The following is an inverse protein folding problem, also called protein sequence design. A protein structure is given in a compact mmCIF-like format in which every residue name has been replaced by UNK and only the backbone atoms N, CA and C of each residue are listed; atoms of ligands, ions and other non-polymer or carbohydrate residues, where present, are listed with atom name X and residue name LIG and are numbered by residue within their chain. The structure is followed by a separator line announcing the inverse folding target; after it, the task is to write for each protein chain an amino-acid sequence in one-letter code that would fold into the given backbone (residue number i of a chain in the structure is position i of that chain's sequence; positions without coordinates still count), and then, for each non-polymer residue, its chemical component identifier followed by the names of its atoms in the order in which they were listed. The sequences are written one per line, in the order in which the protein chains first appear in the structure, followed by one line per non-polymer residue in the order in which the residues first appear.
data_IF_280869857714
#
_entry.id   IF_280869857714
#
_cell.length_a   1.000
_cell.length_b   1.000
_cell.length_c   1.000
_cell.angle_alpha   90.00
_cell.angle_beta   90.00
_cell.angle_gamma   90.00
#
_symmetry.space_group_name_H-M   'P 1'
#
loop_
_entity.id
_entity.type
_entity.pdbx_description
1 polymer ?
#
# COMPACT_ATOMS: atom_id res chain seq x y z
N UNK A 1 -15.21 -15.92 11.16
CA UNK A 1 -14.72 -14.75 11.54
C UNK A 1 -14.42 -14.78 12.91
N UNK A 2 -13.16 -14.37 13.26
CA UNK A 2 -12.93 -14.37 14.67
C UNK A 2 -13.19 -13.41 15.26
N UNK A 3 -14.01 -13.28 15.94
CA UNK A 3 -13.94 -12.42 16.84
C UNK A 3 -13.23 -11.82 17.98
N UNK A 4 -12.09 -11.50 18.12
CA UNK A 4 -11.14 -10.76 19.06
C UNK A 4 -12.21 -10.73 20.28
N UNK A 5 -12.12 -11.84 21.10
CA UNK A 5 -12.37 -11.41 22.58
C UNK A 5 -11.72 -10.31 23.24
N UNK A 6 -12.55 -9.05 23.36
CA UNK A 6 -11.77 -8.12 24.12
C UNK A 6 -11.98 -8.64 25.32
N UNK A 7 -10.76 -8.94 26.18
CA UNK A 7 -10.80 -8.75 27.72
C UNK A 7 -11.45 -8.13 27.95
N UNK A 8 -13.07 -8.41 28.47
CA UNK A 8 -13.67 -7.50 29.36
C UNK A 8 -12.69 -6.87 30.62
N UNK A 9 -11.79 -7.52 31.34
CA UNK A 9 -11.61 -7.12 32.39
C UNK A 9 -10.58 -6.40 32.41
N UNK A 10 -9.73 -6.00 31.37
CA UNK A 10 -8.75 -4.76 31.54
C UNK A 10 -9.50 -3.61 30.41
N UNK A 11 -9.89 -2.36 31.00
CA UNK A 11 -10.74 -1.32 30.24
C UNK A 11 -9.42 -0.81 29.53
N UNK A 12 -9.83 -0.28 28.31
CA UNK A 12 -8.99 -0.12 26.83
C UNK A 12 -8.18 1.23 27.44
N UNK A 13 -7.29 0.52 27.14
CA UNK A 13 -5.74 1.93 27.12
C UNK A 13 -6.57 3.42 26.68
N UNK A 14 -6.59 4.74 27.44
CA UNK A 14 -6.96 5.58 26.48
C UNK A 14 -5.90 6.05 25.60
N UNK A 15 -6.45 7.08 24.72
CA UNK A 15 -5.49 7.59 24.18
C UNK A 15 -4.57 8.60 25.13
N UNK A 16 -3.40 8.91 24.80
CA UNK A 16 -3.22 9.86 25.58
C UNK A 16 -2.82 11.01 24.70
N UNK A 17 -4.09 11.83 24.51
CA UNK A 17 -4.16 13.31 23.72
C UNK A 17 -4.38 14.91 24.96
N UNK A 18 -3.53 15.06 25.83
CA UNK A 18 -3.87 15.32 26.64
C UNK A 18 -4.06 17.23 26.56
N UNK A 19 -4.27 17.54 25.19
CA UNK A 19 -4.68 18.62 24.51
C UNK A 19 -5.91 18.65 23.94
N UNK A 20 -6.00 17.47 23.38
CA UNK A 20 -7.24 17.11 22.56
C UNK A 20 -6.78 17.43 21.10
N UNK A 21 -5.70 17.64 21.06
CA UNK A 21 -5.56 18.51 19.26
C UNK A 21 -4.44 17.30 18.64
N UNK A 22 -4.31 16.16 19.20
CA UNK A 22 -3.25 15.23 18.34
C UNK A 22 -4.04 14.48 17.28
N UNK A 23 -5.50 14.43 17.80
CA UNK A 23 -6.25 13.50 16.55
C UNK A 23 -6.92 14.14 15.72
N UNK A 24 -7.37 15.69 15.77
CA UNK A 24 -8.05 16.45 15.29
C UNK A 24 -8.59 16.67 14.15
N UNK A 25 -6.55 16.30 13.16
CA UNK A 25 -6.67 16.35 11.81
C UNK A 25 -7.45 14.91 11.38
N UNK A 26 -6.91 13.92 12.06
CA UNK A 26 -7.80 12.41 12.00
C UNK A 26 -9.47 12.28 11.87
N UNK A 27 -10.05 13.09 13.13
CA UNK A 27 -11.39 12.93 12.75
C UNK A 27 -11.83 14.09 11.83
N UNK A 28 -11.52 15.15 11.82
CA UNK A 28 -11.61 16.06 10.64
C UNK A 28 -11.47 15.47 9.27
N UNK A 29 -10.86 14.81 8.94
CA UNK A 29 -10.84 14.04 7.54
C UNK A 29 -12.20 12.59 7.74
N UNK A 30 -11.96 11.65 8.79
CA UNK A 30 -13.01 10.66 9.24
C UNK A 30 -14.11 11.27 8.97
N UNK A 31 -14.83 12.27 9.38
CA UNK A 31 -15.86 12.77 9.58
C UNK A 31 -16.36 13.61 8.07
N UNK A 32 -15.15 14.22 7.04
CA UNK A 32 -15.58 14.29 5.54
C UNK A 32 -15.72 12.76 4.68
N UNK A 33 -15.13 11.82 4.91
CA UNK A 33 -14.82 10.82 4.61
C UNK A 33 -16.50 9.62 4.76
N UNK A 34 -17.01 10.13 6.17
CA UNK A 34 -18.61 9.53 6.74
C UNK A 34 -19.66 10.78 6.03
N UNK A 35 -18.98 11.76 5.62
CA UNK A 35 -20.70 12.71 5.12
C UNK A 35 -20.12 12.68 3.49
N UNK A 36 -19.28 11.58 3.27
CA UNK A 36 -19.35 10.88 1.51
C UNK A 36 -18.97 12.14 0.82
N UNK A 37 -17.95 13.15 1.35
CA UNK A 37 -17.77 14.52 0.53
C UNK A 37 -16.99 13.90 -0.74
N UNK A 38 -17.13 14.65 -1.51
CA UNK A 38 -16.23 14.38 -3.10
C UNK A 38 -14.86 14.54 -2.79
N UNK A 39 -14.18 13.25 -3.61
CA UNK A 39 -12.74 12.96 -2.69
C UNK A 39 -12.25 12.71 -1.52
N UNK A 40 -12.94 12.90 -0.63
CA UNK A 40 -12.57 12.33 0.59
C UNK A 40 -12.33 11.22 0.69
N UNK A 41 -10.62 11.25 1.14
CA UNK A 41 -10.35 10.01 1.40
C UNK A 41 -9.74 9.93 3.34
N UNK A 42 -9.66 9.02 3.77
CA UNK A 42 -8.95 9.34 4.77
C UNK A 42 -7.67 8.22 5.04
N UNK A 43 -6.57 8.48 4.78
CA UNK A 43 -5.27 8.28 5.09
C UNK A 43 -4.67 7.84 6.16
N UNK A 44 -4.26 6.75 6.63
CA UNK A 44 -3.57 5.98 7.79
C UNK A 44 -2.13 5.82 7.33
N UNK A 45 -1.43 6.21 7.74
CA UNK A 45 0.40 5.38 7.54
C UNK A 45 0.91 5.15 8.81
N UNK A 46 1.13 3.75 9.13
CA UNK A 46 1.29 2.94 9.96
C UNK A 46 2.98 2.36 9.48
N UNK A 47 3.64 3.41 10.27
CA UNK A 47 5.08 2.52 10.67
C UNK A 47 5.21 1.43 11.89
N UNK A 48 6.16 0.71 11.82
CA UNK A 48 6.40 -0.18 12.55
C UNK A 48 7.63 -1.19 12.20
N UNK A 49 7.65 -2.07 12.68
CA UNK A 49 9.03 -3.20 12.76
C UNK A 49 8.57 -4.09 11.63
N UNK A 50 9.08 -5.32 11.68
CA UNK A 50 8.29 -6.87 10.98
C UNK A 50 6.91 -7.00 11.66
N UNK A 51 6.07 -6.49 12.49
CA UNK A 51 4.97 -6.48 12.59
C UNK A 51 4.24 -5.99 11.57
N UNK A 52 4.61 -4.59 10.78
CA UNK A 52 3.53 -4.57 9.54
C UNK A 52 3.68 -4.85 8.69
N UNK A 53 5.21 -5.74 8.66
CA UNK A 53 4.89 -6.54 7.54
C UNK A 53 3.79 -7.43 6.77
N UNK A 54 3.22 -7.77 7.52
CA UNK A 54 2.43 -9.21 7.35
C UNK A 54 0.76 -8.59 7.69
N UNK A 55 0.86 -7.24 7.54
CA UNK A 55 -0.55 -6.77 6.92
C UNK A 55 -2.16 -7.64 7.94
N UNK A 56 -1.27 -7.82 9.49
CA UNK A 56 -1.91 -8.22 10.11
C UNK A 56 -2.93 -7.38 10.82
N UNK A 57 -2.14 -6.34 11.56
CA UNK A 57 -2.38 -5.03 12.45
C UNK A 57 -3.21 -4.17 11.58
N UNK A 58 -2.76 -3.50 10.94
CA UNK A 58 -2.57 -2.55 9.35
C UNK A 58 -4.13 -3.13 8.51
N UNK A 59 -4.02 -4.30 8.06
CA UNK A 59 -5.27 -4.91 7.67
C UNK A 59 -6.53 -5.16 8.37
N UNK A 60 -6.64 -5.63 9.57
CA UNK A 60 -7.52 -5.51 10.60
C UNK A 60 -7.78 -4.03 11.11
N UNK A 61 -7.31 -3.08 11.21
CA UNK A 61 -7.76 -1.53 11.15
C UNK A 61 -7.97 -1.17 10.10
N UNK A 62 -7.68 -1.44 9.13
CA UNK A 62 -8.09 -0.71 7.47
C UNK A 62 -9.84 -1.58 7.45
N UNK A 63 -9.81 -3.11 7.17
CA UNK A 63 -11.36 -3.97 7.31
C UNK A 63 -12.17 -3.14 8.51
N UNK A 64 -12.01 -3.05 9.85
CA UNK A 64 -12.77 -1.99 10.56
C UNK A 64 -13.20 -1.01 9.98
N UNK A 65 -12.36 0.01 9.45
CA UNK A 65 -12.55 1.43 9.02
C UNK A 65 -13.53 1.53 7.78
N UNK A 66 -12.89 0.52 7.33
CA UNK A 66 -13.69 0.09 5.67
C UNK A 66 -14.91 -0.39 6.05
N UNK A 67 -15.88 -0.88 6.91
CA UNK A 67 -16.98 -1.62 7.16
C UNK A 67 -17.66 -0.15 7.52
N UNK A 68 -17.30 0.42 8.80
CA UNK A 68 -17.71 2.00 8.93
C UNK A 68 -17.84 2.75 8.18
N UNK A 69 -17.16 3.07 7.43
CA UNK A 69 -16.51 4.50 6.61
C UNK A 69 -17.00 4.42 4.90
N UNK A 70 -17.14 2.92 4.62
CA UNK A 70 -17.13 2.60 3.05
C UNK A 70 -15.49 2.13 2.55
N UNK A 71 -15.45 1.72 1.29
CA UNK A 71 -14.22 0.88 0.71
C UNK A 71 -13.49 1.84 0.19
N UNK A 72 -11.88 1.73 0.28
CA UNK A 72 -11.48 3.01 -0.41
C UNK A 72 -10.71 2.28 -0.65
N UNK A 73 -10.18 0.94 -1.09
CA UNK A 73 -9.63 -0.04 -1.70
C UNK A 73 -8.10 -0.72 -0.55
N UNK A 74 -7.11 -1.63 -1.63
CA UNK A 74 -6.12 -2.29 -0.70
C UNK A 74 -5.33 -1.03 0.14
N UNK A 75 -5.21 0.42 -0.76
CA UNK A 75 -4.16 1.12 -0.15
C UNK A 75 -2.71 0.83 -1.24
N UNK A 76 -1.45 1.36 0.32
CA UNK A 76 -0.75 0.92 -0.43
C UNK A 76 0.17 -0.80 -0.47
N UNK A 77 0.20 -1.11 -1.69
CA UNK A 77 1.29 -2.24 -1.86
C UNK A 77 2.44 -1.83 -2.62
N UNK A 78 3.26 -2.99 -2.23
CA UNK A 78 4.84 -3.45 -2.67
C UNK A 78 4.16 -4.37 -4.47
N UNK A 79 5.04 -3.52 -5.07
CA UNK A 79 5.15 -4.38 -6.92
C UNK A 79 5.49 -5.99 -6.66
N UNK A 80 6.28 -6.19 -5.67
CA UNK A 80 6.95 -7.62 -5.71
C UNK A 80 7.12 -8.04 -4.22
N UNK A 81 7.49 -9.38 -3.85
CA UNK A 81 8.12 -9.37 -2.64
C UNK A 81 9.29 -9.07 -2.30
N UNK A 82 9.09 -7.80 -1.18
CA UNK A 82 10.37 -7.35 -0.66
C UNK A 82 11.34 -8.21 0.46
N UNK A 83 9.87 -8.87 1.67
CA UNK A 83 10.54 -9.70 2.67
C UNK A 83 9.45 -11.10 1.99
N UNK A 84 10.46 -12.10 2.36
CA UNK A 84 9.24 -13.89 2.37
C UNK A 84 8.01 -13.83 3.52
N UNK A 85 8.35 -13.00 4.57
CA UNK A 85 6.92 -12.67 5.29
C UNK A 85 5.99 -11.78 4.32
N UNK A 86 6.50 -10.90 3.52
CA UNK A 86 5.50 -9.74 3.19
C UNK A 86 4.28 -10.35 2.75
N UNK A 87 3.12 -10.11 3.32
CA UNK A 87 1.91 -10.33 2.61
C UNK A 87 0.94 -9.02 3.12
N UNK A 88 -0.25 -9.12 1.89
CA UNK A 88 -1.49 -8.42 1.79
C UNK A 88 -2.65 -8.64 2.06
N UNK A 89 -3.57 -8.66 3.21
CA UNK A 89 -4.93 -9.41 3.32
C UNK A 89 -5.54 -8.63 2.13
N UNK A 90 -6.33 -9.72 1.69
CA UNK A 90 -7.22 -9.14 0.89
C UNK A 90 -6.76 -9.13 -0.61
N UNK A 91 -5.44 -9.26 -0.79
CA UNK A 91 -4.88 -9.04 -2.18
C UNK A 91 -4.65 -10.73 -2.82
N UNK A 92 -4.45 -10.91 -3.81
CA UNK A 92 -4.07 -11.48 -4.41
C UNK A 92 -2.83 -11.30 -5.34
N UNK A 93 -1.64 -11.59 -5.52
CA UNK A 93 -0.30 -10.77 -5.95
C UNK A 93 0.28 -11.88 -7.06
N UNK A 94 0.88 -11.60 -7.32
CA UNK A 94 2.14 -12.76 -8.57
C UNK A 94 3.37 -11.35 -8.61
N UNK A 95 4.65 -11.99 -9.07
CA UNK A 95 5.76 -11.26 -9.31
C UNK A 95 6.31 -12.75 -10.11
N UNK A 96 7.48 -12.34 -11.29
CA UNK A 96 7.71 -13.35 -12.02
C UNK A 96 9.07 -13.31 -10.99
N UNK A 97 10.00 -14.26 -11.62
CA UNK A 97 11.28 -14.25 -10.33
C UNK A 97 12.18 -12.84 -11.26
N UNK A 98 13.18 -12.97 -10.65
CA UNK A 98 14.45 -12.42 -11.07
C UNK A 98 14.17 -10.71 -10.75
N UNK A 99 13.50 -9.97 -10.13
CA UNK A 99 13.16 -8.71 -9.12
C UNK A 99 14.11 -8.67 -8.21
N UNK A 100 15.16 -7.82 -8.53
CA UNK A 100 16.37 -6.95 -8.23
C UNK A 100 14.87 -5.83 -6.90
N UNK A 101 15.47 -6.20 -5.52
CA UNK A 101 14.99 -5.59 -4.29
C UNK A 101 15.82 -4.77 -3.61
N UNK A 102 15.66 -3.39 -3.61
CA UNK A 102 16.40 -2.59 -3.03
C UNK A 102 15.95 -1.85 -1.47
N UNK A 103 16.29 -1.88 -0.30
CA UNK A 103 15.62 -1.41 0.80
C UNK A 103 16.53 -0.54 1.99
N UNK A 104 16.10 0.24 2.55
CA UNK A 104 16.47 1.20 3.19
C UNK A 104 17.60 0.07 4.49
N UNK A 105 17.24 -1.25 4.32
CA UNK A 105 17.47 -1.82 5.89
C UNK A 105 18.84 -2.96 4.80
N UNK A 106 18.93 -2.61 3.47
CA UNK A 106 19.78 -3.85 2.70
C UNK A 106 19.06 -4.98 1.94
N UNK A 107 19.53 -4.87 0.87
CA UNK A 107 20.65 -4.19 0.43
C UNK A 107 20.21 -3.12 -0.20
N UNK A 108 21.35 -2.00 0.16
CA UNK A 108 20.96 -0.85 -0.64
C UNK A 108 20.28 -0.22 -1.93
N UNK A 109 19.50 0.56 -2.30
CA UNK A 109 19.88 0.93 -3.38
C UNK A 109 20.53 1.98 -3.86
N UNK A 110 21.27 2.06 -5.26
CA UNK A 110 23.12 2.74 -6.01
C UNK A 110 22.13 4.30 -5.66
N UNK A 111 21.35 4.37 -6.20
CA UNK A 111 20.45 5.66 -6.29
C UNK A 111 19.50 6.40 -4.82
N UNK A 112 20.13 5.85 -4.15
CA UNK A 112 19.44 5.91 -2.68
C UNK A 112 17.48 6.75 -2.78
N UNK A 113 17.09 5.98 -3.95
CA UNK A 113 15.91 6.23 -3.72
C UNK A 113 14.87 4.97 -3.31
N UNK A 114 14.10 5.24 -2.90
CA UNK A 114 12.97 4.33 -1.94
C UNK A 114 11.54 4.95 -2.35
N UNK A 115 10.74 3.72 -2.24
CA UNK A 115 9.33 4.35 -2.31
C UNK A 115 8.76 4.07 -0.70
N UNK A 116 7.61 4.77 -0.50
CA UNK A 116 6.90 4.84 0.38
C UNK A 116 7.50 3.46 1.73
N UNK A 117 7.71 2.54 1.03
CA UNK A 117 7.60 1.49 1.80
C UNK A 117 8.90 1.18 2.17
N UNK A 118 9.95 2.00 2.12
CA UNK A 118 11.55 1.93 2.35
C UNK A 118 12.32 0.92 1.35
N UNK A 119 11.51 0.67 -0.10
CA UNK A 119 12.01 -0.27 -1.25
C UNK A 119 11.73 0.28 -2.35
N UNK A 120 13.05 -0.22 -2.92
CA UNK A 120 12.70 -0.15 -4.63
C UNK A 120 12.69 -1.41 -5.50
N UNK A 121 12.32 -1.60 -6.26
CA UNK A 121 12.83 -2.58 -7.48
C UNK A 121 12.89 -2.51 -8.98
N UNK A 122 13.86 -3.11 -9.20
CA UNK A 122 14.42 -3.23 -10.86
C UNK A 122 14.03 -4.36 -11.24
N UNK A 123 13.67 -4.50 -12.24
CA UNK A 123 13.18 -5.62 -13.14
C UNK A 123 13.88 -5.94 -14.59
N UNK A 124 14.36 -7.11 -14.96
CA UNK A 124 15.18 -7.71 -16.14
C UNK A 124 13.40 -7.45 -17.37
N UNK A 125 13.58 -7.17 -18.47
CA UNK A 125 12.89 -7.17 -19.78
C UNK A 125 12.39 -8.12 -19.28
N UNK A 126 10.76 -8.51 -19.21
CA UNK A 126 10.01 -9.46 -19.52
C UNK A 126 9.25 -9.77 -18.29
N UNK A 127 9.60 -9.19 -17.43
CA UNK A 127 9.58 -9.26 -15.81
C UNK A 127 7.79 -9.09 -15.58
N UNK A 128 7.06 -9.48 -14.75
CA UNK A 128 5.72 -9.53 -14.66
C UNK A 128 5.68 -9.01 -13.06
N UNK A 129 4.23 -8.22 -12.64
CA UNK A 129 3.40 -8.49 -11.61
C UNK A 129 2.07 -8.17 -11.41
N UNK A 130 1.92 -8.47 -10.78
CA UNK A 130 0.10 -8.78 -11.03
C UNK A 130 -0.56 -8.96 -9.48
N UNK A 131 -1.85 -7.75 -9.42
CA UNK A 131 -2.38 -8.02 -8.18
C UNK A 131 -3.62 -7.42 -8.24
N UNK A 132 -4.45 -8.00 -7.38
CA UNK A 132 -5.90 -7.82 -7.39
C UNK A 132 -6.92 -8.30 -5.90
N UNK A 133 -7.66 -7.79 -6.08
CA UNK A 133 -8.44 -8.30 -4.95
C UNK A 133 -8.72 -10.17 -4.95
N UNK A 134 -8.09 -10.84 -3.54
CA UNK A 134 -8.59 -12.20 -3.67
C UNK A 134 -10.53 -12.38 -3.54
N UNK A 135 -10.48 -13.62 -4.12
CA UNK A 135 -11.88 -14.12 -4.14
C UNK A 135 -12.36 -13.62 -3.14
N UNK A 136 -12.11 -14.10 -1.86
CA UNK A 136 -12.79 -14.38 -0.71
C UNK A 136 -12.69 -12.98 -0.24
N UNK A 137 -12.06 -11.70 -0.49
CA UNK A 137 -12.03 -10.36 -0.10
C UNK A 137 -13.22 -9.83 -0.08
N UNK A 138 -13.64 -9.11 0.75
CA UNK A 138 -14.88 -8.37 0.96
C UNK A 138 -14.58 -7.10 0.41
N UNK A 139 -13.59 -5.90 0.46
CA UNK A 139 -13.65 -4.73 0.07
C UNK A 139 -12.18 -4.61 -0.83
N UNK A 140 -12.16 -3.40 -1.89
CA UNK A 140 -11.07 -3.64 -3.02
C UNK A 140 -11.37 -3.65 -4.08
N UNK A 141 -12.81 -4.22 -4.15
CA UNK A 141 -13.42 -4.67 -5.26
C UNK A 141 -13.91 -3.30 -6.60
N UNK A 142 -14.27 -2.54 -6.26
CA UNK A 142 -13.80 -1.47 -7.23
C UNK A 142 -12.75 -0.52 -6.74
N UNK A 143 -12.37 0.00 -7.77
CA UNK A 143 -11.06 1.09 -7.55
C UNK A 143 -10.95 1.82 -8.90
N UNK A 144 -11.01 2.89 -8.53
CA UNK A 144 -11.19 4.44 -9.55
C UNK A 144 -9.95 5.06 -9.67
N UNK A 145 -9.29 4.56 -8.82
CA UNK A 145 -7.78 5.44 -8.87
C UNK A 145 -6.10 4.41 -8.38
N UNK A 146 -5.55 4.39 -9.67
CA UNK A 146 -4.04 3.89 -8.99
C UNK A 146 -2.99 4.90 -8.99
N UNK A 147 -1.79 4.65 -8.00
CA UNK A 147 -0.72 5.49 -8.18
C UNK A 147 0.18 4.59 -8.48
N UNK A 148 1.22 5.05 -9.49
CA UNK A 148 2.22 4.42 -9.48
C UNK A 148 3.56 5.18 -9.52
N UNK A 149 4.33 5.04 -8.31
CA UNK A 149 5.59 6.10 -8.46
C UNK A 149 6.71 4.88 -9.05
N UNK A 150 7.32 5.64 -9.72
CA UNK A 150 8.67 4.92 -10.45
C UNK A 150 9.52 5.91 -10.71
N UNK A 151 11.06 5.46 -10.56
CA UNK A 151 12.05 6.09 -11.59
C UNK A 151 12.31 6.17 -12.86
N UNK A 152 12.59 7.24 -13.67
CA UNK A 152 13.47 7.38 -14.68
C UNK A 152 14.69 7.78 -14.95
N UNK A 153 15.66 6.77 -15.38
CA UNK A 153 17.09 6.72 -15.27
C UNK A 153 17.33 6.67 -16.95
N UNK A 154 19.16 6.73 -16.91
CA UNK A 154 19.37 6.06 -18.29
C UNK A 154 19.40 5.06 -18.58
N UNK A 155 19.03 4.66 -19.63
CA UNK A 155 19.26 3.13 -19.86
C UNK A 155 17.93 2.32 -19.23
N UNK A 156 16.91 3.01 -19.00
CA UNK A 156 15.61 3.00 -18.23
C UNK A 156 14.72 2.05 -18.84
N UNK A 157 13.51 1.13 -19.76
CA UNK A 157 12.74 0.31 -20.09
C UNK A 157 11.31 0.82 -20.42
N UNK A 158 11.01 0.00 -21.24
CA UNK A 158 9.12 0.36 -21.41
C UNK A 158 8.20 -0.67 -20.17
N UNK A 159 7.80 0.08 -20.11
CA UNK A 159 6.21 -1.56 -19.13
C UNK A 159 4.91 -0.72 -19.09
N UNK A 160 4.73 -2.10 -19.72
CA UNK A 160 2.67 -1.90 -19.52
C UNK A 160 2.17 -1.65 -18.29
N UNK A 161 1.28 -0.81 -18.64
CA UNK A 161 0.30 -1.10 -17.43
C UNK A 161 -1.36 -1.64 -17.87
N UNK A 162 -1.37 -3.09 -17.26
CA UNK A 162 -3.05 -3.35 -18.01
C UNK A 162 -3.86 -3.62 -16.73
N UNK A 163 -5.13 -2.99 -16.84
CA UNK A 163 -6.05 -3.14 -15.87
C UNK A 163 -6.96 -4.17 -16.43
N UNK A 164 -7.50 -4.82 -16.23
CA UNK A 164 -8.81 -6.44 -15.90
C UNK A 164 -8.28 -6.59 -17.79
N UNK A 165 -6.90 -6.74 -18.10
CA UNK A 165 -6.84 -7.29 -18.99
C UNK A 165 -7.07 -6.27 -20.28
N UNK A 166 -6.91 -5.42 -20.48
CA UNK A 166 -6.87 -4.22 -21.25
C UNK A 166 -5.57 -3.46 -21.27
N UNK A 167 -4.83 -2.92 -22.00
CA UNK A 167 -3.44 -2.30 -21.71
C UNK A 167 -4.08 -0.62 -21.88
N UNK A 168 -4.04 -0.29 -20.55
CA UNK A 168 -4.41 1.56 -20.87
C UNK A 168 -2.90 2.50 -20.33
N UNK A 169 -2.00 1.87 -20.71
CA UNK A 169 -1.01 2.86 -20.54
C UNK A 169 0.42 2.28 -20.68
N UNK A 170 1.61 2.85 -21.68
CA UNK A 170 2.94 2.60 -21.54
C UNK A 170 3.47 4.09 -21.02
N UNK A 171 4.08 3.11 -19.78
CA UNK A 171 5.70 4.39 -18.92
C UNK A 171 6.91 3.90 -19.76
N UNK A 172 7.08 4.57 -20.19
CA UNK A 172 8.37 4.54 -20.55
C UNK A 172 9.71 5.29 -19.55
N UNK A 173 9.92 4.51 -19.00
CA UNK A 173 11.08 5.08 -18.25
C UNK A 173 12.55 5.30 -18.02
N UNK A 174 12.87 5.35 -19.42
CA UNK A 174 13.95 6.23 -19.86
C UNK A 174 14.03 8.23 -19.47
N UNK A 175 15.45 8.56 -19.31
CA UNK A 175 15.21 9.65 -19.06
C UNK A 175 16.86 9.92 -19.76
N UNK A 176 17.85 11.37 -19.35
CA UNK A 176 19.19 11.48 -19.59
C UNK A 176 19.40 11.59 -18.20
N UNK A 177 18.84 11.84 -17.07
CA UNK A 177 19.07 11.53 -15.60
C UNK A 177 17.68 11.25 -14.76
N UNK A 178 18.31 10.67 -13.66
CA UNK A 178 17.35 9.64 -12.74
C UNK A 178 16.67 10.79 -12.23
N UNK A 179 15.09 10.47 -12.72
CA UNK A 179 14.36 11.19 -11.75
C UNK A 179 13.07 10.22 -11.07
N UNK A 180 12.21 10.60 -10.06
CA UNK A 180 11.35 9.99 -9.73
C UNK A 180 9.78 10.90 -10.16
N UNK A 181 8.88 9.81 -10.44
CA UNK A 181 7.55 10.02 -11.61
C UNK A 181 6.48 9.26 -10.41
#
# INVERSE_FOLDING_TARGET
GDQIAIDAEKPPVPIDDPNHRGLEAFYRALARTAAKEPNAITRVVHFGDSLVTSDYVSGTLRRKLQRQFGDSGHGFMLMANAWPAYFHNDVSRFSSSGWLVSRIVGPLSPDGLYGLGGVSFRAPPGSRARFGTAKSGSFGRGVSRFVLAYVKEPGGGKAKLRIDGADVREIDTSAPATTVS
#
